data_IF_631055159689
#
_entry.id   IF_631055159689
#
_cell.length_a   1.000
_cell.length_b   1.000
_cell.length_c   1.000
_cell.angle_alpha   90.00
_cell.angle_beta   90.00
_cell.angle_gamma   90.00
#
_symmetry.space_group_name_H-M   'P 1'
#
loop_
_entity.id
_entity.type
_entity.pdbx_description
1 polymer ?
#
# COMPACT_ATOMS: atom_id res chain seq x y z
N UNK A 1 3.63 -7.07 -1.33
CA UNK A 1 5.25 -7.86 -2.41
C UNK A 1 4.71 -9.41 -2.95
N UNK A 2 5.43 -9.69 -4.40
CA UNK A 2 5.00 -10.70 -5.16
C UNK A 2 5.18 -12.13 -4.33
N UNK A 3 4.81 -12.72 -4.77
CA UNK A 3 4.63 -14.18 -3.83
C UNK A 3 6.18 -15.02 -4.28
N UNK A 4 6.50 -14.53 -5.92
CA UNK A 4 7.94 -14.88 -6.50
C UNK A 4 8.76 -14.32 -5.85
N UNK A 5 8.99 -13.19 -5.95
CA UNK A 5 10.17 -12.10 -5.48
C UNK A 5 10.38 -11.65 -4.01
N UNK A 6 9.65 -12.67 -3.12
CA UNK A 6 9.68 -12.83 -2.20
C UNK A 6 10.43 -14.25 -1.83
N UNK A 7 9.84 -15.24 -2.48
CA UNK A 7 10.58 -16.29 -2.72
C UNK A 7 12.18 -16.61 -2.90
N UNK A 8 12.45 -15.50 -3.98
CA UNK A 8 13.70 -15.34 -4.38
C UNK A 8 14.60 -15.17 -3.47
N UNK A 9 13.85 -13.77 -2.27
CA UNK A 9 14.46 -13.13 -1.55
C UNK A 9 14.76 -14.42 -0.79
N UNK A 10 13.96 -14.89 -0.09
CA UNK A 10 14.40 -16.32 0.98
C UNK A 10 15.10 -17.06 0.72
N UNK A 11 15.38 -17.36 -0.47
CA UNK A 11 16.60 -17.92 -0.94
C UNK A 11 17.48 -17.76 -0.77
N UNK A 12 17.60 -16.75 -1.35
CA UNK A 12 18.92 -15.93 -1.05
C UNK A 12 19.68 -15.71 0.47
N UNK A 13 18.67 -15.24 1.34
CA UNK A 13 18.82 -15.31 2.52
C UNK A 13 18.68 -16.82 3.11
N UNK A 14 18.79 -17.74 2.37
CA UNK A 14 19.13 -19.35 3.43
C UNK A 14 20.55 -19.37 3.03
N UNK A 15 20.74 -19.15 1.57
CA UNK A 15 21.89 -19.54 1.03
C UNK A 15 23.53 -18.32 1.88
N UNK A 16 23.00 -17.21 1.83
CA UNK A 16 23.78 -16.22 2.79
C UNK A 16 23.77 -16.49 4.09
N UNK A 17 22.90 -17.45 4.87
CA UNK A 17 22.51 -17.98 6.34
C UNK A 17 23.71 -19.05 6.24
N UNK A 18 23.54 -19.94 5.51
CA UNK A 18 24.76 -21.65 5.17
C UNK A 18 25.94 -20.99 4.70
N UNK A 19 26.07 -19.94 4.00
CA UNK A 19 27.62 -19.53 3.92
C UNK A 19 28.05 -19.09 4.98
N UNK A 20 27.26 -17.75 5.89
CA UNK A 20 27.90 -17.57 7.20
C UNK A 20 27.85 -18.52 8.01
N UNK A 21 27.12 -19.74 8.35
CA UNK A 21 27.37 -20.53 8.90
C UNK A 21 28.52 -21.62 9.48
N UNK A 22 28.74 -22.00 7.86
CA UNK A 22 30.27 -22.22 7.17
C UNK A 22 31.39 -21.94 8.09
N UNK A 23 31.34 -20.51 7.35
CA UNK A 23 32.26 -19.36 8.63
C UNK A 23 32.64 -19.19 9.68
N UNK A 24 31.28 -19.05 10.21
CA UNK A 24 31.37 -19.28 11.69
C UNK A 24 32.10 -20.66 12.57
N UNK A 25 31.83 -21.79 11.91
CA UNK A 25 31.69 -23.11 12.65
C UNK A 25 33.49 -23.07 11.87
N UNK A 26 33.77 -22.77 11.27
CA UNK A 26 34.91 -22.81 9.43
C UNK A 26 36.34 -22.39 11.04
N UNK A 27 35.50 -20.92 11.80
CA UNK A 27 36.59 -19.96 12.08
C UNK A 27 36.75 -20.36 13.96
N UNK A 28 35.35 -20.72 14.15
CA UNK A 28 34.84 -21.06 15.85
C UNK A 28 35.51 -22.42 17.16
N UNK A 29 35.85 -23.64 15.40
CA UNK A 29 36.31 -24.96 15.73
C UNK A 29 37.34 -24.91 16.59
N UNK A 30 37.21 -25.73 17.47
CA UNK A 30 38.61 -26.11 18.21
C UNK A 30 39.31 -27.11 17.89
N UNK A 31 40.54 -27.48 17.32
CA UNK A 31 40.99 -28.67 16.92
C UNK A 31 41.45 -29.08 17.94
N UNK A 32 40.75 -30.10 18.07
CA UNK A 32 41.56 -31.40 18.89
C UNK A 32 42.92 -31.96 18.60
N UNK A 33 43.73 -32.28 19.26
CA UNK A 33 44.89 -33.48 18.75
C UNK A 33 44.72 -34.62 18.88
N UNK A 34 45.48 -35.13 17.78
CA UNK A 34 45.17 -36.51 18.41
C UNK A 34 45.58 -37.19 19.07
N UNK A 35 44.97 -38.47 19.60
CA UNK A 35 45.65 -39.12 21.15
C UNK A 35 47.13 -39.50 20.78
N UNK A 36 47.31 -39.72 19.75
CA UNK A 36 48.77 -40.48 19.41
C UNK A 36 49.82 -39.23 18.47
N UNK A 37 49.25 -38.09 18.66
CA UNK A 37 50.60 -37.27 17.92
C UNK A 37 51.22 -36.75 19.12
N UNK A 38 52.22 -36.55 18.99
CA UNK A 38 53.86 -36.23 19.38
C UNK A 38 53.59 -34.36 18.85
N UNK A 39 52.85 -33.88 17.70
CA UNK A 39 53.39 -32.97 17.23
C UNK A 39 52.54 -32.03 17.58
N UNK A 40 53.18 -30.45 18.32
CA UNK A 40 52.38 -29.41 19.03
C UNK A 40 51.73 -28.42 18.09
N UNK A 41 50.69 -28.46 18.66
CA UNK A 41 49.42 -27.36 17.65
C UNK A 41 49.91 -25.79 17.51
N UNK A 42 50.83 -25.38 16.80
CA UNK A 42 50.78 -24.57 16.41
C UNK A 42 49.79 -23.45 16.66
N UNK A 43 48.93 -23.28 17.60
CA UNK A 43 47.72 -22.45 17.83
C UNK A 43 48.58 -21.18 16.81
N UNK A 44 48.13 -20.35 15.81
CA UNK A 44 48.38 -19.22 15.51
C UNK A 44 46.99 -18.64 16.23
N UNK A 45 48.01 -17.23 16.38
CA UNK A 45 47.53 -16.32 16.88
C UNK A 45 45.77 -15.81 17.17
N UNK A 46 44.87 -15.72 17.79
CA UNK A 46 43.72 -15.57 18.65
C UNK A 46 42.84 -16.48 18.12
N UNK A 47 42.84 -17.40 18.51
CA UNK A 47 41.83 -18.11 18.48
C UNK A 47 40.84 -17.86 18.89
N UNK A 48 39.73 -17.13 18.42
CA UNK A 48 39.07 -17.11 19.64
C UNK A 48 37.61 -18.31 19.46
N UNK A 49 38.25 -19.55 19.70
CA UNK A 49 37.84 -20.69 19.96
C UNK A 49 37.09 -20.94 21.10
N UNK A 50 35.63 -21.01 20.73
CA UNK A 50 34.54 -20.91 22.18
C UNK A 50 34.50 -22.54 22.60
N UNK A 51 34.38 -22.16 23.43
CA UNK A 51 33.52 -23.97 24.46
C UNK A 51 33.30 -24.81 23.63
N UNK A 52 33.44 -26.22 23.49
CA UNK A 52 32.56 -26.99 22.65
C UNK A 52 31.36 -27.12 23.01
N UNK A 53 30.77 -26.81 24.31
CA UNK A 53 29.51 -27.07 24.74
C UNK A 53 28.80 -25.20 23.82
N UNK A 54 29.23 -24.39 24.31
CA UNK A 54 29.08 -23.31 23.49
C UNK A 54 28.51 -23.61 21.85
N UNK A 55 29.66 -23.82 21.66
CA UNK A 55 29.83 -24.22 19.87
C UNK A 55 28.38 -25.02 19.47
N UNK A 56 28.00 -26.07 20.23
CA UNK A 56 27.39 -27.01 19.88
C UNK A 56 26.10 -26.69 19.99
N UNK A 57 25.66 -25.72 21.50
CA UNK A 57 24.66 -24.81 21.22
C UNK A 57 24.44 -23.29 19.73
N UNK A 58 25.26 -23.30 19.45
CA UNK A 58 25.26 -22.13 18.76
C UNK A 58 24.69 -22.94 17.39
N UNK A 59 25.41 -24.22 17.02
CA UNK A 59 25.30 -24.93 15.91
C UNK A 59 23.83 -25.61 15.84
N UNK A 60 23.07 -26.05 17.03
CA UNK A 60 21.85 -26.18 17.46
C UNK A 60 20.85 -25.08 17.09
N UNK A 61 21.16 -24.15 17.18
CA UNK A 61 20.50 -22.57 16.74
C UNK A 61 20.65 -22.67 15.77
N UNK A 62 21.37 -22.14 14.98
CA UNK A 62 21.51 -21.92 13.63
C UNK A 62 21.22 -23.23 12.48
N UNK A 63 21.21 -24.36 12.99
CA UNK A 63 20.37 -25.62 12.15
C UNK A 63 18.90 -25.13 12.66
N UNK A 64 18.18 -24.81 13.48
CA UNK A 64 16.69 -24.92 14.35
C UNK A 64 16.32 -23.84 12.88
N UNK A 65 16.83 -22.21 12.51
CA UNK A 65 16.87 -21.35 12.44
C UNK A 65 16.98 -21.83 10.62
N UNK A 66 18.00 -22.53 10.29
CA UNK A 66 17.91 -23.28 8.90
C UNK A 66 16.64 -23.98 8.35
N UNK A 67 16.36 -24.91 9.66
CA UNK A 67 14.75 -25.62 9.21
C UNK A 67 13.91 -25.12 8.78
N UNK A 68 13.62 -23.79 10.01
CA UNK A 68 12.72 -23.04 9.92
C UNK A 68 12.43 -22.23 8.79
N UNK A 69 13.55 -21.55 8.38
CA UNK A 69 13.64 -21.10 6.75
C UNK A 69 13.05 -22.06 5.86
N UNK A 70 13.85 -23.17 6.03
CA UNK A 70 13.57 -24.07 4.49
C UNK A 70 11.95 -24.20 4.65
N UNK A 71 11.34 -24.85 5.81
CA UNK A 71 9.43 -25.15 5.94
C UNK A 71 8.78 -23.86 5.72
N UNK A 72 9.40 -22.50 5.91
CA UNK A 72 9.15 -21.14 5.49
C UNK A 72 9.02 -20.77 3.73
N UNK A 73 10.02 -21.54 3.18
CA UNK A 73 10.24 -21.28 1.96
C UNK A 73 9.61 -22.62 1.10
N UNK A 74 8.94 -23.87 2.07
CA UNK A 74 8.11 -24.80 1.06
C UNK A 74 6.72 -24.22 1.68
N UNK A 75 6.41 -23.03 2.46
CA UNK A 75 5.22 -23.00 2.70
C UNK A 75 5.27 -22.11 1.51
N UNK A 76 6.00 -20.85 1.14
CA UNK A 76 5.81 -20.56 0.11
C UNK A 76 5.34 -20.83 -1.35
N UNK A 77 6.14 -22.04 -1.61
CA UNK A 77 5.96 -23.25 -2.64
C UNK A 77 4.75 -23.36 -3.01
N UNK A 78 4.18 -24.33 -1.86
CA UNK A 78 3.09 -24.18 -1.77
C UNK A 78 1.75 -23.79 -2.03
N UNK A 79 1.75 -22.24 -1.61
CA UNK A 79 0.87 -20.94 -2.29
C UNK A 79 1.30 -20.59 -3.30
N UNK A 80 2.39 -21.12 -4.28
CA UNK A 80 2.66 -20.81 -5.01
C UNK A 80 1.56 -21.21 -6.40
N UNK A 81 0.78 -19.66 -7.00
CA UNK A 81 -0.22 -20.35 -8.37
C UNK A 81 0.02 -21.38 -9.36
N UNK A 82 0.11 -22.73 -9.49
CA UNK A 82 0.47 -23.63 -10.37
C UNK A 82 -0.72 -23.76 -11.83
N UNK A 83 0.34 -23.64 -12.42
CA UNK A 83 -0.35 -24.30 -13.50
C UNK A 83 -1.83 -24.82 -13.51
N UNK A 84 -2.34 -26.12 -13.00
CA UNK A 84 -3.36 -26.49 -12.35
C UNK A 84 -4.44 -25.33 -12.02
N UNK A 85 -3.96 -24.25 -11.19
CA UNK A 85 -4.98 -23.57 -10.93
C UNK A 85 -4.91 -22.12 -11.64
N UNK A 86 -4.04 -21.93 -12.53
CA UNK A 86 -4.10 -20.61 -13.64
C UNK A 86 -4.85 -20.97 -14.88
N UNK A 87 -4.98 -22.38 -15.09
CA UNK A 87 -5.47 -23.17 -16.15
C UNK A 87 -3.92 -22.84 -17.28
N UNK A 88 -3.79 -22.86 -18.45
CA UNK A 88 -2.56 -23.14 -19.11
C UNK A 88 -2.73 -21.91 -19.58
N UNK A 89 -2.04 -20.97 -20.62
CA UNK A 89 -0.99 -19.66 -21.00
C UNK A 89 -2.75 -18.77 -21.71
N UNK A 90 -3.78 -20.20 -22.43
CA UNK A 90 -4.52 -20.27 -23.15
C UNK A 90 -5.92 -19.69 -22.56
N UNK A 91 -6.09 -20.11 -21.47
CA UNK A 91 -7.57 -20.40 -20.28
C UNK A 91 -6.75 -19.14 -19.45
N UNK A 92 -5.84 -18.66 -19.17
CA UNK A 92 -5.47 -17.52 -18.29
C UNK A 92 -5.85 -16.23 -19.69
N UNK A 93 -5.10 -16.36 -21.03
CA UNK A 93 -5.26 -15.35 -22.19
C UNK A 93 -7.05 -14.85 -22.06
N UNK A 94 -7.50 -15.90 -21.95
CA UNK A 94 -8.72 -15.60 -22.37
C UNK A 94 -9.79 -15.59 -21.06
N UNK A 95 -9.51 -15.58 -20.30
CA UNK A 95 -9.91 -15.11 -18.93
C UNK A 95 -9.63 -13.53 -18.66
N UNK A 96 -8.05 -12.74 -19.24
CA UNK A 96 -8.03 -11.67 -18.95
C UNK A 96 -8.72 -10.90 -20.24
N UNK A 97 -8.69 -11.38 -21.43
CA UNK A 97 -9.84 -10.86 -22.15
C UNK A 97 -11.07 -10.79 -21.94
N UNK A 98 -11.81 -11.46 -20.98
CA UNK A 98 -13.14 -11.70 -20.81
C UNK A 98 -13.42 -10.53 -19.20
N UNK A 99 -12.38 -10.59 -18.71
CA UNK A 99 -12.05 -9.50 -17.81
C UNK A 99 -12.23 -7.83 -18.01
N UNK A 100 -10.72 -7.41 -19.33
CA UNK A 100 -10.51 -6.61 -20.33
C UNK A 100 -12.25 -6.19 -20.61
N UNK A 101 -13.21 -6.87 -21.07
CA UNK A 101 -14.06 -6.58 -21.88
C UNK A 101 -15.15 -6.04 -20.76
N UNK A 102 -15.14 -7.09 -19.55
CA UNK A 102 -16.21 -6.18 -18.46
C UNK A 102 -15.68 -5.21 -17.87
N UNK A 103 -14.31 -4.82 -17.50
CA UNK A 103 -14.29 -3.64 -17.31
C UNK A 103 -14.04 -2.24 -18.69
N UNK A 104 -13.91 -2.76 -19.82
CA UNK A 104 -14.29 -1.87 -21.04
C UNK A 104 -16.13 -1.79 -20.99
N UNK A 105 -17.06 -2.37 -20.39
CA UNK A 105 -18.04 -2.04 -20.01
C UNK A 105 -18.38 -1.65 -19.32
N UNK A 106 -17.99 -1.74 -17.66
CA UNK A 106 -18.45 -1.08 -16.21
C UNK A 106 -17.61 0.70 -16.89
N UNK A 107 -16.89 0.76 -16.98
CA UNK A 107 -16.12 2.17 -17.48
C UNK A 107 -16.81 3.01 -18.72
N UNK A 108 -17.28 2.62 -20.00
CA UNK A 108 -18.47 3.03 -20.36
C UNK A 108 -19.66 3.62 -19.67
N UNK A 109 -20.37 2.47 -18.47
CA UNK A 109 -21.50 2.75 -17.91
C UNK A 109 -21.28 3.54 -16.73
N UNK A 110 -19.93 3.85 -15.95
CA UNK A 110 -19.49 4.85 -15.13
C UNK A 110 -19.58 6.14 -15.82
N UNK A 111 -18.55 6.74 -17.20
CA UNK A 111 -18.33 7.74 -17.90
C UNK A 111 -20.00 7.99 -18.76
N UNK A 112 -21.27 7.20 -18.65
CA UNK A 112 -22.40 7.69 -18.83
C UNK A 112 -22.62 8.09 -17.99
N UNK A 113 -22.98 7.50 -16.22
CA UNK A 113 -23.13 7.83 -15.37
C UNK A 113 -22.53 9.15 -15.02
N UNK A 114 -21.73 9.38 -14.91
CA UNK A 114 -20.81 10.72 -14.87
C UNK A 114 -20.97 11.85 -15.59
N UNK A 115 -21.62 11.67 -16.48
CA UNK A 115 -22.12 13.08 -17.25
C UNK A 115 -23.78 13.22 -16.94
N UNK A 116 -24.30 12.08 -16.69
CA UNK A 116 -26.03 12.18 -16.20
C UNK A 116 -25.61 12.81 -14.38
N UNK A 117 -24.87 12.80 -13.77
CA UNK A 117 -24.87 13.74 -12.66
C UNK A 117 -24.05 14.80 -12.85
N UNK A 118 -23.12 14.99 -13.79
CA UNK A 118 -22.63 15.99 -14.18
C UNK A 118 -23.43 17.17 -14.70
N UNK A 119 -24.88 16.76 -15.61
CA UNK A 119 -25.88 17.77 -16.08
C UNK A 119 -27.39 17.71 -14.91
N UNK A 120 -27.39 16.65 -14.30
CA UNK A 120 -27.89 16.98 -13.10
C UNK A 120 -27.39 17.94 -12.32
N UNK A 121 -26.16 17.91 -11.57
CA UNK A 121 -25.52 18.62 -10.46
C UNK A 121 -25.39 20.41 -11.07
N UNK A 122 -25.69 20.34 -12.80
CA UNK A 122 -26.08 21.71 -13.78
C UNK A 122 -26.76 21.99 -13.55
N UNK A 123 -28.06 21.69 -13.68
CA UNK A 123 -29.84 21.97 -13.56
C UNK A 123 -29.82 21.82 -12.01
N UNK A 124 -29.06 21.17 -11.08
CA UNK A 124 -29.92 21.94 -9.33
C UNK A 124 -29.40 22.92 -9.06
N UNK A 125 -27.67 23.57 -9.88
CA UNK A 125 -26.99 24.62 -9.49
C UNK A 125 -27.25 25.80 -9.99
N UNK A 126 -28.30 25.79 -11.27
CA UNK A 126 -29.47 26.53 -12.16
C UNK A 126 -30.33 27.46 -11.24
N UNK A 127 -31.18 26.02 -10.75
CA UNK A 127 -32.38 26.21 -9.89
C UNK A 127 -32.06 27.24 -8.48
N UNK A 128 -31.13 26.55 -8.05
CA UNK A 128 -30.21 27.35 -6.89
C UNK A 128 -29.87 28.77 -7.32
N UNK A 129 -29.49 28.78 -8.07
CA UNK A 129 -28.90 30.82 -8.83
C UNK A 129 -30.15 30.88 -8.77
N UNK A 130 -31.31 30.64 -9.70
CA UNK A 130 -32.60 31.28 -9.59
C UNK A 130 -33.48 31.65 -8.20
N UNK A 131 -33.43 30.76 -7.75
CA UNK A 131 -33.90 30.84 -6.33
C UNK A 131 -33.11 31.55 -5.25
N UNK A 132 -31.67 32.01 -5.23
CA UNK A 132 -31.37 32.98 -4.75
C UNK A 132 -31.71 34.06 -5.27
N UNK A 133 -31.60 33.79 -6.35
CA UNK A 133 -31.58 35.65 -7.26
C UNK A 133 -33.19 35.92 -7.27
N UNK A 134 -33.88 35.61 -6.99
CA UNK A 134 -35.79 35.52 -6.84
C UNK A 134 -36.22 35.98 -5.13
N UNK A 135 -34.69 34.92 -3.89
CA UNK A 135 -34.59 35.72 -3.22
C UNK A 135 -33.70 37.30 -2.73
N UNK A 136 -33.50 37.56 -3.49
CA UNK A 136 -32.58 38.86 -3.55
C UNK A 136 -33.14 39.88 -3.68
N UNK A 137 -33.72 39.67 -5.14
CA UNK A 137 -34.67 40.81 -5.55
C UNK A 137 -36.29 40.76 -4.77
N UNK A 138 -36.55 40.23 -3.95
CA UNK A 138 -38.05 39.84 -3.57
C UNK A 138 -37.05 40.54 -2.25
N UNK A 139 -36.08 40.67 -1.63
CA UNK A 139 -35.47 41.17 -0.19
C UNK A 139 -35.21 42.75 -0.63
N UNK A 140 -34.55 43.16 -2.26
CA UNK A 140 -34.44 44.36 -3.15
C UNK A 140 -35.89 45.39 -2.90
N UNK A 141 -36.80 44.39 -3.28
CA UNK A 141 -38.17 45.21 -3.70
C UNK A 141 -38.84 45.56 -2.15
N UNK A 142 -38.53 44.86 -0.86
CA UNK A 142 -38.71 45.24 0.20
C UNK A 142 -37.91 46.41 1.02
N UNK A 143 -37.43 46.32 0.64
CA UNK A 143 -35.75 47.71 1.02
C UNK A 143 -36.32 48.68 0.20
N UNK A 144 -36.95 48.74 -1.30
CA UNK A 144 -37.44 49.69 -1.93
C UNK A 144 -38.75 50.58 -0.97
N UNK A 145 -39.44 49.60 -0.93
CA UNK A 145 -40.42 49.52 -0.57
C UNK A 145 -40.66 50.48 0.89
N UNK A 146 -39.84 50.08 1.48
CA UNK A 146 -39.66 50.63 3.02
C UNK A 146 -39.11 52.03 2.54
N UNK A 147 -37.83 52.12 2.00
CA UNK A 147 -37.58 53.65 1.77
C UNK A 147 -38.71 54.43 1.01
N UNK A 148 -39.21 54.21 0.43
CA UNK A 148 -40.53 54.92 -0.08
C UNK A 148 -41.29 55.19 0.88
N UNK A 149 -42.03 54.43 1.85
CA UNK A 149 -42.36 55.12 3.02
C UNK A 149 -41.74 56.08 3.99
N UNK A 150 -40.40 55.99 4.07
CA UNK A 150 -39.75 56.85 4.94
C UNK A 150 -39.00 58.31 3.89
N UNK A 151 -39.51 58.64 2.72
CA UNK A 151 -39.36 59.82 2.28
C UNK A 151 -40.48 60.58 2.82
N UNK A 152 -39.85 61.88 3.13
CA UNK A 152 -41.25 62.65 3.93
C UNK A 152 -41.63 63.50 2.85
N UNK A 153 -42.79 64.02 3.00
CA UNK A 153 -43.66 64.19 2.15
C UNK A 153 -43.13 65.83 1.65
N UNK A 154 -42.83 66.39 0.58
CA UNK A 154 -42.25 68.08 0.71
C UNK A 154 -42.85 68.96 1.50
N UNK A 155 -42.81 69.55 2.44
CA UNK A 155 -43.08 70.62 3.07
C UNK A 155 -43.88 71.55 1.67
N UNK A 156 -44.75 71.86 1.16
CA UNK A 156 -45.30 73.06 0.43
C UNK A 156 -45.13 74.57 1.55
N UNK A 157 -44.20 74.94 1.53
CA UNK A 157 -44.32 76.57 2.06
C UNK A 157 -44.88 76.88 1.32
N UNK A 158 -46.59 77.51 1.93
CA UNK A 158 -46.80 78.62 1.16
C UNK A 158 -46.29 79.81 1.29
N UNK A 159 -45.09 80.54 0.73
CA UNK A 159 -45.01 82.27 0.88
C UNK A 159 -45.79 83.05 0.51
N UNK A 160 -46.99 83.40 1.48
CA UNK A 160 -47.99 84.44 0.93
C UNK A 160 -47.58 85.58 2.01
N UNK A 161 -47.68 86.79 1.53
CA UNK A 161 -47.59 88.02 2.38
C UNK A 161 -46.13 88.56 3.22
N UNK A 162 -45.22 89.31 2.15
CA UNK A 162 -44.84 90.37 2.47
C UNK A 162 -43.75 91.42 1.51
#
# INVERSE_FOLDING_TARGET
MDLLTQLDNDIDLLLKIMSSSIAYISRKAKHAPLPDSTIPLTVLGKTEAVSAVELDASISELVADLVDKADSIREIIEHLPTEASLGGDTELQHQLMAMQSELQTVNKSYMQLSTQVDSLSAEVRELLGLLTQSHSDARRWLVDQLDAQCTPAPISISATDA
#
